data_IF_191321622608
#
_entry.id   IF_191321622608
#
_cell.length_a   1.000
_cell.length_b   1.000
_cell.length_c   1.000
_cell.angle_alpha   90.00
_cell.angle_beta   90.00
_cell.angle_gamma   90.00
#
_symmetry.space_group_name_H-M   'P 1'
#
loop_
_entity.id
_entity.type
_entity.pdbx_description
1 polymer ?
#
# COMPACT_ATOMS: atom_id res chain seq x y z
N UNK A 1 -2.54 11.90 1.83
CA UNK A 1 -1.58 11.84 1.29
C UNK A 1 -0.49 10.91 1.67
N UNK A 2 -0.64 9.84 0.70
CA UNK A 2 0.42 8.42 1.09
C UNK A 2 1.90 8.55 0.35
N UNK A 3 2.54 9.03 1.61
CA UNK A 3 4.21 8.93 1.32
C UNK A 3 4.87 7.91 1.00
N UNK A 4 5.59 7.65 -0.39
CA UNK A 4 6.53 6.34 -0.87
C UNK A 4 7.79 6.51 0.03
N UNK A 5 7.66 5.64 0.85
CA UNK A 5 9.23 6.10 1.57
C UNK A 5 10.35 5.39 0.81
N UNK A 6 10.00 4.25 0.21
CA UNK A 6 10.76 3.20 -0.76
C UNK A 6 11.28 4.13 -1.79
N UNK A 7 10.28 4.48 -2.67
CA UNK A 7 10.61 5.97 -3.56
C UNK A 7 11.41 7.26 -2.86
N UNK A 8 10.99 7.26 -2.13
CA UNK A 8 11.65 8.51 -1.23
C UNK A 8 13.43 8.13 -1.08
N UNK A 9 13.46 6.92 -0.48
CA UNK A 9 14.74 6.68 -0.45
C UNK A 9 15.56 6.35 -1.99
N UNK A 10 14.96 5.63 -3.13
CA UNK A 10 15.41 5.40 -4.24
C UNK A 10 16.13 6.86 -4.90
N UNK A 11 15.15 7.61 -4.80
CA UNK A 11 15.24 9.27 -5.46
C UNK A 11 16.58 9.79 -4.70
N UNK A 12 16.53 9.64 -3.50
CA UNK A 12 18.07 10.08 -2.75
C UNK A 12 19.22 9.41 -2.82
N UNK A 13 19.31 8.58 -2.95
CA UNK A 13 20.00 7.17 -3.04
C UNK A 13 20.48 8.05 -5.09
N UNK A 14 19.87 7.94 -5.99
CA UNK A 14 20.36 8.67 -6.96
C UNK A 14 20.61 10.01 -7.46
N UNK A 15 20.16 10.97 -6.24
CA UNK A 15 20.73 12.47 -6.03
C UNK A 15 21.69 12.32 -5.63
N UNK A 16 22.95 11.36 -5.30
CA UNK A 16 23.90 11.01 -4.17
C UNK A 16 23.92 11.49 -3.31
N UNK A 17 22.70 11.74 -2.50
CA UNK A 17 22.63 12.34 -0.93
C UNK A 17 22.58 11.83 -0.07
N UNK A 18 23.12 12.03 1.14
CA UNK A 18 23.42 11.43 2.49
C UNK A 18 22.04 11.75 2.98
N UNK A 19 21.70 10.86 3.94
CA UNK A 19 21.06 11.01 5.19
C UNK A 19 20.66 12.52 5.80
N UNK A 20 22.10 12.70 6.42
CA UNK A 20 22.42 14.37 7.01
C UNK A 20 22.44 15.49 5.95
N UNK A 21 23.46 15.17 4.62
CA UNK A 21 23.38 16.28 3.67
C UNK A 21 21.80 16.68 3.51
N UNK A 22 20.33 15.66 3.37
CA UNK A 22 19.31 15.81 2.35
C UNK A 22 18.36 16.82 3.80
N UNK A 23 18.52 16.06 4.91
CA UNK A 23 18.22 16.84 6.11
C UNK A 23 18.31 17.84 6.34
N UNK A 24 19.57 18.49 6.28
CA UNK A 24 20.41 19.95 5.97
C UNK A 24 19.47 20.91 4.91
N UNK A 25 19.60 20.23 3.44
CA UNK A 25 18.88 20.65 2.78
C UNK A 25 17.02 21.11 3.28
N UNK A 26 16.85 20.23 3.79
CA UNK A 26 15.39 20.13 3.91
C UNK A 26 14.94 21.24 5.33
N UNK A 27 15.59 21.23 5.56
CA UNK A 27 15.58 22.12 7.49
C UNK A 27 15.08 21.05 8.40
N UNK A 28 15.17 19.67 8.50
CA UNK A 28 14.91 18.53 9.43
C UNK A 28 15.48 17.85 10.38
N UNK A 29 15.42 17.12 10.88
CA UNK A 29 16.19 16.28 11.74
C UNK A 29 16.31 15.11 11.07
N UNK A 30 17.59 14.44 11.13
CA UNK A 30 18.19 13.27 10.76
C UNK A 30 17.08 11.96 10.66
N UNK A 31 16.59 12.22 11.47
CA UNK A 31 15.67 10.89 12.46
C UNK A 31 14.03 10.75 11.08
N UNK A 32 13.70 12.54 11.18
CA UNK A 32 12.92 12.73 10.44
C UNK A 32 13.02 12.23 8.90
N UNK A 33 13.90 11.86 8.44
CA UNK A 33 14.25 11.56 7.04
C UNK A 33 14.31 9.98 7.17
N UNK A 34 15.00 9.25 7.97
CA UNK A 34 15.35 8.00 8.08
C UNK A 34 13.94 7.37 8.79
N UNK A 35 12.84 7.98 9.61
CA UNK A 35 11.55 7.49 9.47
C UNK A 35 10.62 7.41 8.53
N UNK A 36 10.58 8.86 7.78
CA UNK A 36 10.07 8.61 6.41
C UNK A 36 10.35 7.42 5.34
N UNK A 37 11.53 7.33 5.50
CA UNK A 37 12.57 5.95 3.98
C UNK A 37 11.55 5.00 4.59
N UNK A 38 11.94 4.67 5.89
CA UNK A 38 11.35 3.12 6.69
C UNK A 38 9.63 3.29 6.86
N UNK A 39 9.44 4.45 6.58
CA UNK A 39 7.84 4.12 5.80
C UNK A 39 6.90 4.20 7.63
N UNK A 40 7.95 4.16 8.71
CA UNK A 40 6.92 3.88 10.54
C UNK A 40 6.37 5.07 10.77
N UNK A 41 6.28 6.51 10.42
CA UNK A 41 5.23 7.45 10.41
C UNK A 41 5.20 7.74 8.79
N UNK A 42 3.58 8.32 8.62
CA UNK A 42 3.22 9.17 7.50
C UNK A 42 3.45 10.43 7.65
N UNK A 43 5.39 11.68 7.09
CA UNK A 43 4.90 12.63 7.06
C UNK A 43 4.05 13.55 7.04
N UNK A 44 3.86 14.42 7.65
CA UNK A 44 3.06 15.52 7.43
C UNK A 44 3.30 16.08 6.08
N UNK A 45 2.34 17.01 5.56
CA UNK A 45 2.14 17.17 4.15
C UNK A 45 3.25 18.22 3.82
N UNK A 46 3.77 19.24 5.17
CA UNK A 46 4.85 20.56 5.07
C UNK A 46 5.90 19.63 4.51
N UNK A 47 6.10 18.85 5.88
CA UNK A 47 7.55 17.95 5.35
C UNK A 47 7.61 16.86 4.39
N UNK A 48 6.73 16.01 3.79
CA UNK A 48 6.65 15.88 2.79
C UNK A 48 7.44 17.23 1.46
N UNK A 49 6.69 18.45 1.45
CA UNK A 49 6.78 19.00 0.57
C UNK A 49 8.22 19.74 1.04
N UNK A 50 8.72 19.92 1.73
CA UNK A 50 10.22 20.38 2.28
C UNK A 50 11.08 19.23 1.82
N UNK A 51 10.81 17.64 1.68
CA UNK A 51 11.55 17.08 1.22
C UNK A 51 11.41 16.75 -0.25
N UNK A 52 10.43 16.84 -0.74
CA UNK A 52 10.52 16.93 -2.20
C UNK A 52 11.32 18.39 -2.97
N UNK A 53 11.41 19.70 -1.94
CA UNK A 53 12.16 20.70 -2.36
C UNK A 53 13.16 20.35 -2.34
N UNK A 54 13.91 19.60 -1.62
CA UNK A 54 15.42 19.44 -0.91
C UNK A 54 15.74 18.21 -2.14
N UNK A 55 14.81 17.52 -2.43
CA UNK A 55 15.87 16.39 -3.44
C UNK A 55 15.21 16.84 -5.15
N UNK A 56 14.58 18.08 -5.45
CA UNK A 56 14.51 18.85 -6.39
C UNK A 56 13.66 18.16 -7.44
N UNK A 57 12.68 17.61 -6.86
CA UNK A 57 11.71 16.62 -7.62
C UNK A 57 10.12 17.28 -6.84
N UNK A 58 9.03 17.28 -7.79
CA UNK A 58 7.92 17.36 -7.59
C UNK A 58 7.12 16.58 -5.96
N UNK A 59 5.96 17.29 -5.87
CA UNK A 59 5.73 16.41 -4.67
C UNK A 59 5.16 15.03 -4.58
N UNK A 60 4.56 14.99 -5.73
CA UNK A 60 3.93 13.55 -6.65
C UNK A 60 5.05 12.83 -6.62
N UNK A 61 5.75 12.57 -6.97
CA UNK A 61 7.17 11.73 -7.12
C UNK A 61 7.25 10.92 -6.04
N UNK A 62 7.26 11.84 -4.70
CA UNK A 62 7.40 11.11 -3.10
C UNK A 62 6.24 10.77 -2.83
N UNK A 63 4.95 10.61 -3.62
CA UNK A 63 3.27 10.14 -3.11
C UNK A 63 3.68 8.91 -3.89
N UNK A 64 3.30 7.92 -3.22
CA UNK A 64 3.32 6.50 -3.58
C UNK A 64 2.17 7.04 -4.88
N UNK A 65 2.57 6.70 -6.20
CA UNK A 65 1.82 5.90 -7.24
C UNK A 65 0.53 4.91 -6.39
N UNK A 66 -0.85 4.94 -7.11
CA UNK A 66 -1.80 3.87 -7.02
C UNK A 66 -0.68 2.97 -7.90
N UNK A 67 0.34 2.09 -7.69
CA UNK A 67 1.31 1.30 -8.49
C UNK A 67 0.24 0.20 -8.68
N UNK A 68 0.52 -0.25 -10.00
CA UNK A 68 -0.29 -1.54 -10.72
C UNK A 68 0.11 -1.87 -9.76
N UNK A 69 0.61 -2.54 -8.74
CA UNK A 69 0.69 -3.50 -7.58
C UNK A 69 -0.19 -3.53 -6.22
N UNK A 70 -0.80 -2.18 -6.38
CA UNK A 70 -1.42 -1.62 -5.35
C UNK A 70 -2.73 -2.16 -4.82
N UNK A 71 -2.88 -3.46 -4.10
CA UNK A 71 -4.20 -3.87 -3.23
C UNK A 71 -5.03 -3.09 -3.29
N UNK A 72 -6.59 -3.00 -2.97
CA UNK A 72 -7.55 -2.53 -2.24
C UNK A 72 -7.59 -2.08 -0.93
N UNK A 73 -6.68 -2.59 -0.70
CA UNK A 73 -6.80 -2.64 1.19
C UNK A 73 -5.89 -1.62 1.51
N UNK A 74 -4.45 -1.51 0.83
CA UNK A 74 -3.67 -0.70 0.96
C UNK A 74 -4.25 0.75 0.31
N UNK A 75 -4.91 0.95 -1.15
CA UNK A 75 -5.15 2.32 -1.45
C UNK A 75 -6.13 2.43 -0.57
N UNK A 76 -6.90 1.77 0.56
CA UNK A 76 -8.15 1.96 1.57
C UNK A 76 -6.81 2.80 2.98
N UNK A 77 -5.61 2.34 2.79
CA UNK A 77 -5.13 2.86 3.97
C UNK A 77 -4.12 4.05 3.81
N UNK A 78 -3.95 4.13 2.20
CA UNK A 78 -3.89 5.59 1.93
C UNK A 78 -4.42 6.90 1.82
N UNK A 79 -5.75 6.19 1.92
CA UNK A 79 -6.52 7.24 2.43
C UNK A 79 -7.27 7.21 3.60
N UNK A 80 -6.10 6.75 4.63
CA UNK A 80 -6.57 7.05 5.62
C UNK A 80 -8.22 6.41 6.51
N UNK A 81 -8.72 5.20 5.55
CA UNK A 81 -10.08 4.84 5.76
C UNK A 81 -9.88 3.64 6.42
N UNK A 82 -10.75 3.10 7.78
CA UNK A 82 -10.85 1.93 8.04
C UNK A 82 -12.00 1.11 7.20
N UNK A 83 -12.36 -0.19 6.90
CA UNK A 83 -13.20 -1.29 6.52
C UNK A 83 -14.88 -0.60 6.95
N UNK A 84 -14.67 0.26 8.04
CA UNK A 84 -16.05 0.44 7.90
C UNK A 84 -16.02 1.64 7.60
N UNK A 85 -15.43 2.56 7.60
CA UNK A 85 -15.83 4.04 6.67
C UNK A 85 -15.56 3.57 5.38
N UNK A 86 -15.16 3.05 5.01
CA UNK A 86 -15.64 2.79 3.53
C UNK A 86 -16.76 1.94 3.14
N UNK A 87 -16.69 1.43 4.09
CA UNK A 87 -18.67 0.81 3.66
C UNK A 87 -19.09 2.14 3.83
N UNK A 88 -19.18 2.58 4.46
CA UNK A 88 -19.84 4.24 5.20
C UNK A 88 -19.91 4.91 3.50
N UNK A 89 -18.90 4.71 3.17
CA UNK A 89 -18.54 5.75 1.90
C UNK A 89 -19.11 5.43 0.59
N UNK A 90 -19.08 3.82 0.34
CA UNK A 90 -19.67 3.23 -0.10
C UNK A 90 -21.06 2.65 -0.60
N UNK A 91 -22.03 2.66 0.56
CA UNK A 91 -23.07 2.39 0.87
C UNK A 91 -23.30 0.98 1.18
N UNK A 92 -22.19 0.10 1.38
CA UNK A 92 -22.69 -1.48 1.68
C UNK A 92 -22.06 -1.65 3.23
N UNK A 93 -22.10 -3.17 3.31
CA UNK A 93 -21.89 -3.68 4.60
C UNK A 93 -20.17 -3.56 4.83
N UNK A 94 -19.46 -3.81 5.85
CA UNK A 94 -17.79 -3.95 6.11
C UNK A 94 -17.45 -5.30 5.82
N UNK A 95 -18.59 -6.29 6.21
CA UNK A 95 -18.21 -7.39 5.41
C UNK A 95 -18.05 -7.66 4.05
N UNK A 96 -18.82 -6.89 3.67
CA UNK A 96 -18.84 -6.88 2.18
C UNK A 96 -17.43 -6.16 1.51
N UNK A 97 -16.86 -5.20 2.11
CA UNK A 97 -15.60 -4.58 1.88
C UNK A 97 -14.61 -5.70 2.30
N UNK A 98 -14.83 -6.20 3.39
CA UNK A 98 -13.77 -7.13 3.66
C UNK A 98 -13.74 -8.49 2.63
N UNK A 99 -14.56 -8.76 2.23
CA UNK A 99 -14.56 -9.96 1.20
C UNK A 99 -14.16 -9.74 0.08
N UNK A 100 -14.49 -8.31 -0.49
CA UNK A 100 -14.02 -7.47 -1.85
C UNK A 100 -12.36 -7.32 -1.86
N UNK A 101 -11.91 -6.50 -1.06
CA UNK A 101 -10.47 -7.04 -0.31
C UNK A 101 -9.87 -8.27 -0.82
N UNK A 102 -10.35 -8.82 -0.23
CA UNK A 102 -9.58 -10.54 -0.77
C UNK A 102 -10.33 -10.85 -1.99
N UNK A 103 -10.84 -10.33 -3.32
CA UNK A 103 -10.78 -10.76 -4.26
C UNK A 103 -12.06 -11.39 -4.35
N UNK A 104 -13.27 -11.29 -3.58
CA UNK A 104 -14.51 -11.47 -3.74
C UNK A 104 -15.22 -10.90 -5.45
N UNK A 105 -15.97 -11.13 -5.47
CA UNK A 105 -16.70 -10.69 -6.63
C UNK A 105 -17.84 -9.41 -6.29
N UNK A 106 -17.91 -8.71 -7.37
CA UNK A 106 -18.71 -7.62 -7.18
C UNK A 106 -19.61 -7.09 -8.04
N UNK A 107 -20.67 -6.67 -7.98
CA UNK A 107 -21.56 -6.95 -9.36
C UNK A 107 -21.42 -5.40 -10.00
N UNK A 108 -21.35 -4.49 -9.12
CA UNK A 108 -21.44 -2.82 -9.28
C UNK A 108 -19.94 -2.12 -9.48
N UNK A 109 -19.07 -2.66 -10.02
CA UNK A 109 -17.62 -2.00 -9.76
C UNK A 109 -17.10 -0.65 -10.19
N UNK A 110 -18.35 0.13 -10.30
CA UNK A 110 -17.99 1.23 -10.67
C UNK A 110 -18.31 2.41 -9.39
N UNK A 111 -18.82 2.02 -8.40
CA UNK A 111 -19.55 2.61 -7.45
C UNK A 111 -18.14 2.12 -6.44
N UNK A 112 -17.73 0.89 -6.39
CA UNK A 112 -15.85 0.93 -5.57
C UNK A 112 -15.27 1.63 -6.09
N UNK A 113 -14.85 1.55 -7.50
CA UNK A 113 -13.85 2.46 -8.05
C UNK A 113 -14.24 3.90 -7.71
N UNK A 114 -15.47 4.57 -7.60
CA UNK A 114 -15.64 6.16 -7.01
C UNK A 114 -15.55 6.12 -5.64
N UNK A 115 -15.99 4.65 -4.90
CA UNK A 115 -15.80 5.17 -3.31
C UNK A 115 -13.91 4.83 -2.86
N UNK A 116 -13.26 4.08 -4.06
CA UNK A 116 -11.63 4.40 -3.87
C UNK A 116 -10.88 5.63 -4.29
N UNK A 117 -11.89 6.29 -4.71
CA UNK A 117 -11.32 7.62 -5.62
C UNK A 117 -10.26 7.04 -6.81
N UNK A 118 -11.10 6.36 -7.34
CA UNK A 118 -10.21 5.20 -8.54
C UNK A 118 -11.06 5.58 -10.30
N UNK A 119 -10.52 5.56 -11.02
CA UNK A 119 -11.00 4.85 -12.07
C UNK A 119 -11.71 3.78 -12.14
N UNK A 120 -12.26 3.16 -12.80
CA UNK A 120 -12.90 1.80 -12.85
C UNK A 120 -11.45 0.65 -13.59
N UNK A 121 -10.81 1.30 -14.22
CA UNK A 121 -9.70 0.49 -14.84
C UNK A 121 -8.64 0.31 -13.91
N UNK A 122 -8.01 1.00 -13.25
CA UNK A 122 -7.48 1.32 -11.92
C UNK A 122 -8.02 0.01 -10.69
N UNK A 123 -9.43 0.55 -10.54
CA UNK A 123 -10.16 -0.08 -9.61
C UNK A 123 -9.97 -2.05 -9.80
N UNK A 124 -10.38 -2.13 -11.12
CA UNK A 124 -10.03 -3.79 -12.12
C UNK A 124 -8.80 -4.48 -11.29
N UNK A 125 -7.98 -3.77 -11.72
CA UNK A 125 -6.21 -4.22 -11.52
C UNK A 125 -5.93 -4.17 -10.35
N UNK A 126 -6.09 -2.77 -9.24
CA UNK A 126 -6.20 -3.52 -7.36
C UNK A 126 -7.12 -4.56 -7.14
N UNK A 127 -7.78 -4.34 -7.29
CA UNK A 127 -8.85 -5.91 -7.10
C UNK A 127 -8.11 -7.28 -7.95
N UNK A 128 -7.76 -6.92 -9.13
CA UNK A 128 -6.76 -8.45 -9.06
C UNK A 128 -5.83 -8.98 -8.41
N UNK A 129 -4.85 -7.74 -7.86
CA UNK A 129 -3.63 -7.87 -7.36
C UNK A 129 -4.27 -8.82 -5.85
N UNK A 130 -5.50 -7.73 -4.94
CA UNK A 130 -6.01 -8.58 -3.78
C UNK A 130 -6.14 -9.70 -3.93
N UNK A 131 -7.16 -10.67 -5.30
CA UNK A 131 -7.05 -11.79 -5.74
C UNK A 131 -5.56 -12.94 -5.85
N UNK A 132 -4.75 -12.30 -6.53
CA UNK A 132 -3.41 -12.80 -6.49
C UNK A 132 -2.70 -12.90 -5.17
N UNK A 133 -2.79 -11.95 -4.07
CA UNK A 133 -2.43 -12.25 -3.06
C UNK A 133 -3.02 -13.44 -2.13
N UNK A 134 -4.25 -13.35 -1.55
CA UNK A 134 -5.09 -14.38 -1.45
C UNK A 134 -4.98 -15.78 -2.09
N UNK A 135 -4.56 -16.13 -3.42
CA UNK A 135 -4.41 -17.37 -4.18
C UNK A 135 -2.44 -17.85 -4.12
N UNK A 136 -1.81 -16.36 -3.89
CA UNK A 136 -0.44 -17.02 -3.21
C UNK A 136 -0.16 -17.17 -1.85
N UNK A 137 -1.21 -16.87 -0.77
CA UNK A 137 -1.48 -17.31 0.45
C UNK A 137 -1.62 -18.64 0.64
N UNK A 138 -2.80 -19.06 0.14
CA UNK A 138 -3.67 -20.53 -0.09
C UNK A 138 -2.75 -20.97 -0.71
N UNK A 139 -1.94 -21.03 -1.81
CA UNK A 139 -0.73 -21.72 -2.27
C UNK A 139 0.38 -22.17 -1.27
N UNK A 140 0.84 -20.88 -0.71
CA UNK A 140 2.05 -21.12 -0.13
C UNK A 140 1.47 -21.98 1.57
N UNK A 141 0.29 -21.89 1.79
CA UNK A 141 -0.01 -22.75 2.91
C UNK A 141 -0.92 -23.61 2.95
N UNK A 142 -0.73 -24.62 1.89
CA UNK A 142 -0.94 -26.27 1.42
C UNK A 142 0.51 -27.03 1.79
N UNK A 143 0.11 -27.44 3.19
CA UNK A 143 1.04 -28.14 3.51
C UNK A 143 1.56 -29.59 3.17
N UNK A 144 2.73 -30.29 3.02
CA UNK A 144 3.73 -31.34 2.44
C UNK A 144 2.24 -32.69 3.45
N UNK A 145 1.69 -33.53 2.26
CA UNK A 145 0.70 -34.30 3.31
C UNK A 145 2.32 -34.93 3.49
N UNK A 146 2.31 -35.29 4.86
CA UNK A 146 3.73 -36.36 5.46
C UNK A 146 2.77 -37.39 5.55
N UNK A 147 3.45 -38.86 4.71
CA UNK A 147 2.22 -39.83 4.73
C UNK A 147 3.51 -40.36 5.62
N UNK A 148 2.24 -40.48 7.33
CA UNK A 148 3.62 -41.56 8.12
C UNK A 148 2.78 -43.06 8.11
N UNK A 149 3.72 -43.85 7.77
CA UNK A 149 3.60 -45.06 7.43
C UNK A 149 2.75 -45.58 9.35
N UNK A 150 1.18 -45.96 8.89
CA UNK A 150 0.38 -46.50 10.21
C UNK A 150 1.25 -48.07 9.99
N UNK A 151 1.76 -48.10 11.93
CA UNK A 151 2.80 -49.80 11.58
C UNK A 151 1.52 -50.69 11.95
N UNK A 152 2.30 -52.02 10.93
CA UNK A 152 1.89 -53.27 11.04
C UNK A 152 2.54 -53.77 13.15
N UNK A 153 1.04 -54.14 13.35
CA UNK A 153 1.65 -55.37 14.37
C UNK A 153 0.90 -56.46 13.96
N UNK A 154 2.41 -57.14 14.27
CA UNK A 154 2.32 -58.49 14.36
C UNK A 154 2.68 -59.21 15.62
#
# INVERSE_FOLDING_TARGET
>A
MLFDGARFRALRLASGLSIRALAAAANLAPNTVHSAERGVRQPRTRVARALAKALGVPLRDLQCPITEDASLADIRRALDLTQKEMAARIGVSWQTVCRVERGGHVQLALDWAVGYALTLPQWRRAHQVSRDLVRREAAAETPRRTTSPRGERT
#
